data_IF_079642661872
#
_entry.id   IF_079642661872
#
_cell.length_a   1.000
_cell.length_b   1.000
_cell.length_c   1.000
_cell.angle_alpha   90.00
_cell.angle_beta   90.00
_cell.angle_gamma   90.00
#
_symmetry.space_group_name_H-M   'P 1'
#
loop_
_entity.id
_entity.type
_entity.pdbx_description
1 polymer ?
#
# COMPACT_ATOMS: atom_id res chain seq x y z
N UNK A 1 10.06 9.84 -10.76
CA UNK A 1 9.43 10.36 -9.71
C UNK A 1 7.69 9.46 -10.25
N UNK A 2 7.37 8.49 -9.37
CA UNK A 2 6.49 7.89 -9.90
C UNK A 2 5.69 6.89 -8.79
N UNK A 3 4.95 6.41 -9.07
CA UNK A 3 3.83 5.24 -8.25
C UNK A 3 5.00 4.00 -7.81
N UNK A 4 5.13 3.72 -6.35
CA UNK A 4 5.71 2.77 -6.21
C UNK A 4 5.15 1.28 -5.20
N UNK A 5 4.21 0.17 -5.69
CA UNK A 5 4.03 -0.32 -3.67
C UNK A 5 4.74 -1.63 -3.77
N UNK A 6 5.54 -2.06 -2.50
CA UNK A 6 6.59 -2.85 -2.32
C UNK A 6 6.32 -3.57 -1.49
N UNK A 7 6.73 -4.98 -0.91
CA UNK A 7 6.86 -5.88 0.23
C UNK A 7 7.93 -6.54 0.36
N UNK A 8 8.33 -6.07 1.63
CA UNK A 8 10.05 -6.77 1.84
C UNK A 8 9.81 -7.72 3.04
N UNK A 9 10.41 -8.95 3.13
CA UNK A 9 10.08 -9.95 4.28
C UNK A 9 11.33 -10.43 4.36
N UNK A 10 11.40 -11.40 5.27
CA UNK A 10 12.76 -11.74 5.45
C UNK A 10 13.08 -13.07 4.19
N UNK A 11 11.97 -14.15 3.67
CA UNK A 11 11.89 -14.24 2.03
C UNK A 11 12.16 -14.05 0.72
N UNK A 12 11.88 -12.90 0.65
CA UNK A 12 12.30 -11.90 -0.35
C UNK A 12 11.78 -10.46 -0.32
N UNK A 13 11.43 -10.61 -1.43
CA UNK A 13 10.75 -8.78 -1.51
C UNK A 13 9.41 -9.30 -2.59
N UNK A 14 8.49 -8.75 -2.93
CA UNK A 14 7.27 -9.00 -3.82
C UNK A 14 7.11 -7.39 -4.20
N UNK A 15 6.57 -7.18 -5.28
CA UNK A 15 5.67 -5.94 -6.44
C UNK A 15 4.46 -6.22 -6.07
N UNK A 16 3.43 -4.81 -6.59
CA UNK A 16 2.30 -4.97 -7.07
C UNK A 16 1.98 -6.47 -7.74
N UNK A 17 0.84 -6.92 -7.99
CA UNK A 17 0.41 -8.27 -8.70
C UNK A 17 1.36 -9.52 -7.89
N UNK A 18 2.27 -9.61 -6.67
CA UNK A 18 3.02 -10.69 -6.57
C UNK A 18 2.88 -11.32 -5.42
N UNK A 19 2.99 -12.22 -4.93
CA UNK A 19 3.08 -12.98 -3.47
C UNK A 19 4.58 -12.82 -2.80
N UNK A 20 3.70 -12.69 -2.00
CA UNK A 20 5.46 -13.27 -0.73
C UNK A 20 4.70 -13.82 0.48
N UNK A 21 5.51 -14.80 1.40
CA UNK A 21 5.37 -15.43 2.28
C UNK A 21 5.73 -14.54 3.56
N UNK A 22 5.20 -14.79 4.66
CA UNK A 22 4.78 -13.52 5.90
C UNK A 22 6.08 -14.11 6.27
N UNK A 23 6.59 -15.24 6.62
CA UNK A 23 7.89 -15.19 8.10
C UNK A 23 7.53 -15.02 9.31
N UNK A 24 8.62 -13.94 9.47
CA UNK A 24 8.00 -12.92 10.96
C UNK A 24 7.65 -12.13 10.87
N UNK A 25 7.50 -11.11 9.39
CA UNK A 25 6.48 -10.50 9.23
C UNK A 25 6.97 -9.57 8.01
N UNK A 26 6.18 -8.45 7.05
CA UNK A 26 6.53 -8.28 5.87
C UNK A 26 6.47 -7.03 5.83
N UNK A 27 7.35 -6.24 5.61
CA UNK A 27 7.43 -4.83 5.40
C UNK A 27 6.77 -3.67 4.12
N UNK A 28 5.53 -3.46 4.26
CA UNK A 28 4.93 -3.04 3.05
C UNK A 28 5.57 -1.50 3.11
N UNK A 29 5.91 -0.81 1.64
CA UNK A 29 6.80 0.62 1.23
C UNK A 29 6.10 0.90 0.46
N UNK A 30 5.46 2.05 0.40
CA UNK A 30 4.63 3.21 -0.58
C UNK A 30 5.09 3.95 -1.06
N UNK A 31 5.70 4.15 -1.95
CA UNK A 31 5.65 5.77 -2.97
C UNK A 31 4.44 6.50 -3.79
N UNK A 32 4.01 7.91 -3.61
CA UNK A 32 3.37 8.07 -4.09
C UNK A 32 3.72 9.44 -5.06
N UNK A 33 3.36 9.63 -6.37
CA UNK A 33 4.10 10.79 -6.62
C UNK A 33 4.17 12.45 -6.46
N UNK A 34 3.05 12.25 -5.47
CA UNK A 34 2.35 14.06 -4.89
C UNK A 34 1.66 13.85 -3.55
N UNK A 35 1.72 14.69 -2.62
CA UNK A 35 0.82 14.30 -1.52
C UNK A 35 -0.82 14.19 -1.93
N UNK A 36 -1.28 12.80 -1.15
CA UNK A 36 -2.17 12.56 -1.10
C UNK A 36 -2.88 11.65 0.03
N UNK A 37 -4.13 11.61 0.01
CA UNK A 37 -4.73 10.77 1.24
C UNK A 37 -4.39 8.78 0.41
N UNK A 38 -3.72 8.75 1.40
CA UNK A 38 -2.91 7.03 1.04
C UNK A 38 -3.79 6.33 2.31
N UNK A 39 -4.49 5.16 1.81
CA UNK A 39 -5.30 4.04 2.49
C UNK A 39 -4.45 3.04 1.76
N UNK A 40 -3.75 2.03 3.11
CA UNK A 40 -3.13 0.70 2.75
C UNK A 40 -4.76 0.15 3.65
N UNK A 41 -5.26 -1.26 2.52
CA UNK A 41 -6.44 -1.50 2.99
C UNK A 41 -5.74 -3.27 3.02
N UNK A 42 -6.49 -3.86 3.68
CA UNK A 42 -6.02 -5.57 4.01
C UNK A 42 -7.55 -6.14 4.01
N UNK A 43 -7.52 -6.82 2.98
CA UNK A 43 -8.86 -7.86 2.29
C UNK A 43 -10.39 -7.12 2.36
N UNK A 44 -10.44 -5.42 2.13
CA UNK A 44 -10.84 -4.53 1.71
C UNK A 44 -11.14 -3.88 2.84
N UNK A 45 -9.96 -3.91 4.49
CA UNK A 45 -10.36 -2.74 4.86
C UNK A 45 -9.22 -2.02 5.54
N UNK A 46 -9.31 -0.73 5.52
CA UNK A 46 -8.79 0.04 5.84
C UNK A 46 -8.02 -0.40 6.66
N UNK A 47 -6.39 -0.18 6.87
CA UNK A 47 -5.61 -0.99 8.26
C UNK A 47 -4.48 0.13 8.06
N UNK A 48 -3.91 1.03 7.48
CA UNK A 48 -3.80 1.74 8.09
C UNK A 48 -3.89 3.27 6.93
N UNK A 49 -3.97 4.79 7.54
CA UNK A 49 -4.22 5.83 6.74
C UNK A 49 -3.35 6.94 6.97
N UNK A 50 -2.86 7.59 6.02
CA UNK A 50 -1.83 8.95 6.03
C UNK A 50 -2.75 9.95 5.21
N UNK A 51 -3.44 11.28 5.38
CA UNK A 51 -3.58 12.17 4.83
C UNK A 51 -2.70 13.22 4.82
N UNK A 52 -2.30 13.51 3.46
CA UNK A 52 -1.81 14.87 2.88
C UNK A 52 -0.04 14.44 2.81
N UNK A 53 0.23 13.19 2.84
CA UNK A 53 1.48 12.12 2.22
C UNK A 53 2.21 11.53 1.10
N UNK A 54 3.25 11.11 1.31
CA UNK A 54 3.78 11.09 -0.47
C UNK A 54 4.27 9.61 -0.46
N UNK A 55 4.16 8.98 1.21
CA UNK A 55 4.92 7.81 1.67
C UNK A 55 4.36 7.11 3.23
N UNK A 56 3.94 6.04 2.93
CA UNK A 56 3.80 4.91 4.28
C UNK A 56 4.07 3.48 3.90
N UNK A 57 4.49 2.99 5.04
CA UNK A 57 5.26 2.08 5.39
C UNK A 57 4.39 1.62 7.04
N UNK A 58 4.07 -0.17 6.49
CA UNK A 58 3.19 -0.32 7.60
C UNK A 58 4.18 -2.41 8.03
N UNK A 59 4.09 -2.53 8.94
CA UNK A 59 4.41 -3.77 9.04
C UNK A 59 3.48 -4.73 9.07
N UNK A 60 3.42 -5.74 8.27
CA UNK A 60 2.16 -6.56 8.00
C UNK A 60 2.28 -7.83 9.30
N UNK A 61 1.71 -8.10 10.00
CA UNK A 61 1.49 -9.16 11.38
C UNK A 61 0.78 -10.29 10.65
N UNK A 62 -0.15 -10.07 9.91
CA UNK A 62 -1.19 -11.21 9.22
C UNK A 62 -1.11 -11.46 7.77
N UNK A 63 -1.04 -12.72 7.53
CA UNK A 63 -1.66 -13.00 5.84
C UNK A 63 -2.75 -12.33 5.50
N UNK A 64 -3.11 -11.63 3.84
CA UNK A 64 -4.04 -11.53 3.11
C UNK A 64 -3.49 -10.84 2.48
N UNK A 65 -4.62 -10.35 1.42
CA UNK A 65 -4.43 -9.52 0.31
C UNK A 65 -4.15 -7.64 0.48
N UNK A 66 -3.42 -7.63 0.30
CA UNK A 66 -2.57 -5.73 0.87
C UNK A 66 -3.07 -5.05 -0.24
N UNK A 67 -3.76 -4.51 -0.47
CA UNK A 67 -3.98 -3.40 -1.51
C UNK A 67 -4.03 -1.37 -1.09
N UNK A 68 -3.33 -0.45 -2.02
CA UNK A 68 -3.04 0.63 -1.58
C UNK A 68 -4.24 1.68 -2.47
N UNK A 69 -5.11 2.35 -1.92
CA UNK A 69 -5.79 2.92 -2.82
C UNK A 69 -5.02 4.40 -2.20
N UNK A 70 -5.28 5.65 -2.96
CA UNK A 70 -4.57 6.87 -3.05
C UNK A 70 -5.43 8.00 -3.40
N UNK A 71 -6.04 9.07 -2.45
CA UNK A 71 -7.02 10.06 -3.46
C UNK A 71 -6.02 10.92 -3.33
N UNK A 72 -7.11 12.15 -4.25
CA UNK A 72 -5.93 13.64 -4.09
C UNK A 72 -7.58 14.83 -4.05
N UNK A 73 -7.34 15.66 -3.46
CA UNK A 73 -8.13 16.59 -3.22
C UNK A 73 -8.57 17.81 -4.65
N UNK A 74 -9.43 17.70 -5.68
CA UNK A 74 -9.42 17.77 -6.63
C UNK A 74 -10.76 19.05 -7.19
N UNK A 75 -11.25 20.19 -7.55
CA UNK A 75 -11.83 20.95 -7.23
C UNK A 75 -12.41 20.78 -6.00
N UNK A 76 -12.31 20.92 -4.92
CA UNK A 76 -12.77 20.78 -3.43
C UNK A 76 -13.39 19.20 -3.30
N UNK A 77 -13.14 18.39 -3.81
CA UNK A 77 -13.56 17.12 -3.60
C UNK A 77 -12.18 15.84 -3.64
N UNK A 78 -12.46 14.97 -2.62
CA UNK A 78 -11.73 13.56 -3.24
C UNK A 78 -12.15 12.92 -4.10
N UNK A 79 -10.84 12.64 -5.27
CA UNK A 79 -10.78 11.95 -6.25
C UNK A 79 -9.98 10.60 -6.07
N UNK A 80 -10.53 9.39 -6.23
CA UNK A 80 -9.58 8.02 -6.47
C UNK A 80 -8.39 8.85 -7.59
N UNK A 81 -7.70 8.60 -7.29
CA UNK A 81 -6.47 9.04 -8.40
C UNK A 81 -5.31 7.64 -8.39
N UNK A 82 -5.11 6.52 -7.06
CA UNK A 82 -4.49 5.41 -7.57
C UNK A 82 -5.10 4.39 -7.02
N UNK A 83 -4.91 3.06 -7.79
CA UNK A 83 -5.61 2.06 -7.18
C UNK A 83 -4.32 1.16 -7.79
N UNK A 84 -3.92 0.40 -6.80
CA UNK A 84 -3.02 -0.42 -7.03
C UNK A 84 -3.65 -1.77 -7.34
N UNK A 85 -2.47 -2.38 -7.80
CA UNK A 85 -2.77 -3.96 -7.51
C UNK A 85 -2.65 -4.95 -6.40
N UNK A 86 -3.21 -5.88 -5.65
CA UNK A 86 -2.95 -5.96 -4.78
C UNK A 86 -1.24 -6.81 -4.15
N UNK A 87 -0.67 -6.73 -3.18
CA UNK A 87 0.16 -8.22 -3.08
C UNK A 87 -0.15 -8.25 -1.96
N UNK A 88 0.14 -9.93 -2.51
CA UNK A 88 -0.90 -11.03 -1.66
C UNK A 88 0.28 -11.36 -0.31
N UNK A 89 0.05 -11.40 0.60
CA UNK A 89 1.00 -12.22 1.46
C UNK A 89 0.57 -13.34 2.16
N UNK A 90 1.19 -14.11 2.21
CA UNK A 90 0.20 -16.13 2.40
C UNK A 90 1.49 -16.36 3.74
#
# INVERSE_FOLDING_TARGET
RGFRFSAQGEKGAAIMGDEINMGAGVTLQVSVPAKAEIRLLRNGSVIAKRDADTHLMHIADKPGVYRLEAYIDFKGQKRGWIFSNPIYIR
#
